data_IF_276022118982
#
_entry.id   IF_276022118982
#
_cell.length_a   1.000
_cell.length_b   1.000
_cell.length_c   1.000
_cell.angle_alpha   90.00
_cell.angle_beta   90.00
_cell.angle_gamma   90.00
#
_symmetry.space_group_name_H-M   'P 1'
#
loop_
_entity.id
_entity.type
_entity.pdbx_description
1 polymer ?
#
# COMPACT_ATOMS: atom_id res chain seq x y z
N UNK A 1 23.09 -18.03 16.27
CA UNK A 1 22.25 -18.27 15.84
C UNK A 1 21.42 -16.91 15.21
N UNK A 2 20.52 -16.92 14.14
CA UNK A 2 19.89 -16.16 13.41
C UNK A 2 18.95 -15.08 14.69
N UNK A 3 19.67 -13.85 14.54
CA UNK A 3 18.73 -12.73 14.87
C UNK A 3 19.20 -11.59 14.44
N UNK A 4 17.85 -10.65 14.60
CA UNK A 4 18.10 -9.10 14.31
C UNK A 4 18.30 -8.79 16.05
N UNK A 5 19.25 -7.79 15.50
CA UNK A 5 19.72 -6.33 17.12
C UNK A 5 19.37 -7.46 18.05
N UNK A 6 20.09 -8.93 18.10
CA UNK A 6 19.64 -9.52 19.48
C UNK A 6 18.52 -9.68 19.69
N UNK A 7 17.46 -9.71 18.82
CA UNK A 7 16.06 -10.86 18.55
C UNK A 7 16.46 -12.23 18.06
N UNK A 8 16.48 -13.39 18.80
CA UNK A 8 15.79 -13.73 18.03
C UNK A 8 15.13 -14.27 17.12
N UNK A 9 15.33 -14.88 16.09
CA UNK A 9 14.34 -15.20 14.56
C UNK A 9 13.89 -16.62 14.92
N UNK A 10 14.57 -17.23 15.69
CA UNK A 10 13.70 -18.60 15.46
C UNK A 10 13.23 -18.93 17.27
N UNK A 11 12.11 -19.30 17.58
CA UNK A 11 11.64 -19.63 19.32
C UNK A 11 12.25 -21.14 19.10
N UNK A 12 11.89 -21.84 20.15
CA UNK A 12 11.86 -23.37 20.18
C UNK A 12 11.83 -24.24 19.40
N UNK A 13 11.11 -24.10 18.29
CA UNK A 13 10.66 -24.88 17.01
C UNK A 13 11.11 -24.01 15.68
N UNK A 14 11.66 -25.00 15.09
CA UNK A 14 12.08 -24.36 13.14
C UNK A 14 10.65 -24.06 12.52
N UNK A 15 10.20 -22.66 12.85
CA UNK A 15 9.35 -22.07 12.58
C UNK A 15 8.85 -21.40 11.62
N UNK A 16 8.20 -20.72 10.52
CA UNK A 16 8.43 -19.60 9.66
C UNK A 16 8.14 -18.42 10.88
N UNK A 17 8.57 -17.20 10.03
CA UNK A 17 8.23 -15.75 10.66
C UNK A 17 8.70 -14.58 10.02
N UNK A 18 8.36 -13.27 10.61
CA UNK A 18 8.56 -12.16 9.54
C UNK A 18 8.61 -11.05 10.19
N UNK A 19 10.32 -10.39 9.96
CA UNK A 19 10.39 -8.85 10.51
C UNK A 19 9.19 -7.77 9.59
N UNK A 20 8.78 -6.80 10.50
CA UNK A 20 8.18 -5.53 9.93
C UNK A 20 8.68 -4.79 10.65
N UNK A 21 9.31 -3.83 9.94
CA UNK A 21 9.29 -2.19 10.28
C UNK A 21 8.49 -1.47 10.89
N UNK A 22 8.50 -1.20 11.85
CA UNK A 22 7.82 0.18 12.67
C UNK A 22 7.93 1.44 12.40
N UNK A 23 6.95 2.26 12.70
CA UNK A 23 7.28 3.68 12.20
C UNK A 23 7.97 4.38 13.21
N UNK A 24 7.83 4.18 14.72
CA UNK A 24 8.90 4.46 15.23
C UNK A 24 9.41 3.56 16.16
N UNK A 25 10.47 3.68 16.75
CA UNK A 25 11.40 3.00 17.76
C UNK A 25 10.76 2.74 19.26
N UNK A 26 10.31 1.65 19.88
CA UNK A 26 9.91 1.22 20.64
C UNK A 26 10.71 1.76 22.00
N UNK A 27 10.37 1.92 23.24
CA UNK A 27 11.20 2.69 24.08
C UNK A 27 10.94 1.30 25.21
N UNK A 28 10.66 0.31 25.04
CA UNK A 28 10.18 -1.01 25.63
C UNK A 28 10.59 -2.19 25.23
N UNK A 29 11.25 -3.43 25.97
CA UNK A 29 11.60 -4.52 25.24
C UNK A 29 10.03 -5.62 25.83
N UNK A 30 9.32 -6.38 25.03
CA UNK A 30 8.52 -6.95 25.21
C UNK A 30 7.82 -8.16 24.16
N UNK A 31 7.75 -9.34 25.03
CA UNK A 31 7.02 -10.22 24.06
C UNK A 31 5.85 -10.64 24.38
N UNK A 32 4.62 -10.73 23.19
CA UNK A 32 3.62 -11.37 23.69
C UNK A 32 3.29 -12.48 23.09
N UNK A 33 2.65 -13.78 24.12
CA UNK A 33 2.40 -14.69 23.38
C UNK A 33 0.74 -14.64 22.74
N UNK A 34 0.82 -14.80 21.45
CA UNK A 34 -0.74 -15.00 20.84
C UNK A 34 -1.50 -16.20 20.85
N UNK A 35 -0.63 -17.65 20.90
CA UNK A 35 -0.86 -18.61 20.96
C UNK A 35 0.12 -19.51 21.80
N UNK A 36 0.18 -21.03 21.29
CA UNK A 36 0.82 -21.98 22.21
C UNK A 36 2.50 -21.71 21.15
N UNK A 37 2.07 -21.30 20.38
CA UNK A 37 3.67 -21.36 19.36
C UNK A 37 3.53 -20.24 18.67
N UNK A 38 2.61 -18.81 18.45
CA UNK A 38 2.87 -17.59 18.00
C UNK A 38 3.16 -16.79 19.33
N UNK A 39 4.31 -16.05 18.78
CA UNK A 39 4.98 -15.17 19.54
C UNK A 39 4.73 -13.51 18.87
N UNK A 40 4.68 -12.50 19.31
CA UNK A 40 5.16 -10.80 18.41
C UNK A 40 6.13 -9.80 20.13
N UNK A 41 7.02 -10.02 19.20
CA UNK A 41 8.89 -9.52 20.16
C UNK A 41 8.73 -8.10 19.69
N UNK A 42 8.85 -7.15 20.47
CA UNK A 42 9.66 -5.90 20.26
C UNK A 42 10.79 -5.73 21.47
N UNK A 43 11.64 -5.09 20.35
CA UNK A 43 12.92 -4.05 21.49
C UNK A 43 13.30 -2.86 21.63
N UNK A 44 13.36 -2.37 23.13
CA UNK A 44 13.76 -1.06 22.92
C UNK A 44 14.57 -0.69 22.23
N UNK A 45 14.60 0.51 21.45
CA UNK A 45 15.47 1.19 20.37
C UNK A 45 15.77 0.36 19.22
N UNK A 46 14.74 -1.04 18.35
CA UNK A 46 15.17 -1.55 17.75
C UNK A 46 13.45 -1.17 17.02
N UNK A 47 13.82 -0.53 15.31
CA UNK A 47 12.72 0.04 14.43
C UNK A 47 12.23 -1.24 14.07
N UNK A 48 11.42 -2.47 14.51
CA UNK A 48 11.20 -3.54 14.08
C UNK A 48 10.26 -4.19 14.87
N UNK A 49 9.08 -5.18 14.54
CA UNK A 49 8.27 -6.18 15.08
C UNK A 49 8.54 -7.58 14.89
N UNK A 50 9.07 -8.55 14.94
CA UNK A 50 9.31 -9.91 14.69
C UNK A 50 8.12 -10.89 15.42
N UNK A 51 7.24 -11.40 13.84
CA UNK A 51 6.77 -12.41 14.17
C UNK A 51 7.05 -13.94 14.10
N UNK A 52 6.83 -14.72 15.18
CA UNK A 52 7.79 -16.08 14.73
C UNK A 52 6.74 -17.19 15.38
N UNK A 53 7.19 -18.14 15.32
CA UNK A 53 6.51 -19.52 15.41
C UNK A 53 4.66 -19.83 14.71
N UNK A 54 5.23 -19.16 13.79
CA UNK A 54 4.18 -19.83 12.26
C UNK A 54 4.33 -21.29 11.50
N UNK A 55 2.98 -21.85 11.58
CA UNK A 55 3.45 -22.64 10.56
C UNK A 55 2.74 -22.78 9.14
N UNK A 56 3.57 -22.28 8.56
CA UNK A 56 3.44 -21.87 6.91
C UNK A 56 4.21 -22.78 6.34
N UNK A 57 3.59 -22.81 4.84
CA UNK A 57 4.65 -24.56 4.22
C UNK A 57 5.32 -22.70 2.70
N UNK A 58 5.05 -21.79 2.62
CA UNK A 58 5.77 -20.62 1.89
C UNK A 58 5.86 -19.05 2.06
N UNK A 59 6.59 -18.59 1.45
CA UNK A 59 5.99 -17.13 1.42
C UNK A 59 5.12 -16.37 1.46
N UNK A 60 4.00 -16.81 0.25
CA UNK A 60 2.71 -16.41 0.45
C UNK A 60 1.97 -16.39 1.69
N UNK A 61 1.70 -17.73 2.28
CA UNK A 61 1.20 -18.16 3.47
C UNK A 61 1.35 -16.94 4.48
N UNK A 62 3.25 -17.12 4.76
CA UNK A 62 3.44 -16.57 6.18
C UNK A 62 3.41 -14.84 5.75
N UNK A 63 3.28 -14.08 4.78
CA UNK A 63 3.34 -13.01 4.31
C UNK A 63 1.96 -12.49 4.63
N UNK A 64 1.07 -13.30 4.26
CA UNK A 64 -0.30 -13.02 4.33
C UNK A 64 -1.09 -13.06 5.83
N UNK A 65 -0.24 -13.46 6.85
CA UNK A 65 -1.06 -13.45 7.93
C UNK A 65 -0.06 -13.27 9.07
N UNK A 66 1.22 -12.51 9.27
CA UNK A 66 1.75 -11.91 9.81
C UNK A 66 1.37 -10.75 10.15
N UNK A 67 1.05 -9.81 8.98
CA UNK A 67 0.59 -8.59 9.65
C UNK A 67 -0.60 -8.57 10.46
N UNK A 68 -1.52 -9.17 10.26
CA UNK A 68 -2.65 -9.43 11.29
C UNK A 68 -1.67 -9.93 12.84
N UNK A 69 -1.29 -10.63 12.88
CA UNK A 69 -0.70 -11.20 13.95
C UNK A 69 0.17 -9.67 14.64
N UNK A 70 1.04 -9.41 14.01
CA UNK A 70 1.83 -8.40 14.17
C UNK A 70 0.48 -7.22 14.85
N UNK A 71 -0.26 -6.74 14.58
CA UNK A 71 -1.11 -5.96 15.28
C UNK A 71 -2.00 -6.18 16.21
N UNK A 72 -2.13 -7.44 16.42
CA UNK A 72 -3.08 -8.33 17.69
C UNK A 72 -1.85 -8.17 18.54
N UNK A 73 -0.72 -8.04 18.72
CA UNK A 73 0.61 -8.00 19.44
C UNK A 73 0.82 -6.69 19.96
N UNK A 74 0.82 -5.93 18.63
CA UNK A 74 0.80 -4.41 19.27
C UNK A 74 -0.46 -3.71 19.92
N UNK A 75 -1.30 -4.13 19.68
CA UNK A 75 -2.92 -3.86 20.15
C UNK A 75 -2.61 -4.49 22.08
N UNK A 76 -1.76 -5.45 21.93
CA UNK A 76 -2.24 -6.04 23.46
C UNK A 76 -0.88 -5.12 24.49
N UNK A 77 0.34 -4.58 23.56
CA UNK A 77 1.18 -3.82 24.27
C UNK A 77 0.78 -2.32 24.50
N UNK A 78 -0.30 -2.32 23.64
CA UNK A 78 -1.03 -0.71 23.76
C UNK A 78 -1.78 -0.82 25.22
N UNK A 79 -2.97 -1.81 25.69
CA UNK A 79 -3.58 -2.37 26.19
C UNK A 79 -2.84 -2.50 27.78
N UNK A 80 -1.72 -3.12 27.69
CA UNK A 80 -0.49 -3.30 28.73
C UNK A 80 -0.30 -2.06 29.30
N UNK A 81 -0.21 -0.82 28.44
CA UNK A 81 0.20 0.82 29.15
C UNK A 81 1.37 0.51 28.32
N UNK A 82 1.82 0.42 27.25
CA UNK A 82 2.97 0.91 26.41
C UNK A 82 2.72 2.06 25.51
N UNK A 83 3.64 2.33 24.80
CA UNK A 83 3.38 3.20 23.55
C UNK A 83 2.81 2.48 22.63
N UNK A 84 1.91 3.65 21.80
CA UNK A 84 1.37 3.14 20.75
C UNK A 84 2.54 2.93 19.64
N UNK A 85 2.59 1.67 18.93
CA UNK A 85 2.97 1.36 17.57
C UNK A 85 2.54 1.02 16.73
N UNK A 86 3.04 1.10 15.30
CA UNK A 86 2.67 0.88 14.24
C UNK A 86 3.42 0.92 13.49
N UNK A 87 3.24 -0.79 12.44
CA UNK A 87 3.86 -1.43 10.86
C UNK A 87 3.82 0.62 10.36
N UNK A 88 5.09 -0.12 9.60
CA UNK A 88 5.07 0.86 7.86
C UNK A 88 4.20 -0.32 7.11
N UNK A 89 4.46 0.46 6.07
CA UNK A 89 3.96 -0.18 4.99
C UNK A 89 4.67 -1.39 4.28
N UNK A 90 3.61 -2.79 5.07
CA UNK A 90 4.61 -4.38 4.63
C UNK A 90 4.33 -4.42 3.77
N UNK A 91 3.93 -4.00 2.59
CA UNK A 91 4.43 -4.02 0.95
C UNK A 91 5.71 -3.22 0.76
N UNK A 92 6.02 -2.41 1.35
CA UNK A 92 7.31 -1.41 0.71
C UNK A 92 8.64 -2.01 1.75
N UNK A 93 8.62 -2.84 2.60
CA UNK A 93 9.86 -3.81 3.14
C UNK A 93 9.62 -4.49 4.30
N UNK A 94 9.90 -5.93 4.28
CA UNK A 94 10.24 -6.89 5.50
C UNK A 94 11.12 -8.04 4.83
N UNK A 95 10.94 -8.55 6.14
CA UNK A 95 12.29 -9.77 6.01
C UNK A 95 11.05 -10.90 6.61
N UNK A 96 10.81 -12.14 5.20
CA UNK A 96 9.72 -13.43 5.85
C UNK A 96 10.91 -14.90 5.74
N UNK A 97 10.76 -15.67 6.35
CA UNK A 97 11.38 -16.36 6.28
C UNK A 97 10.42 -17.99 6.64
N UNK A 98 10.76 -19.01 6.15
CA UNK A 98 9.82 -20.34 6.16
C UNK A 98 10.95 -21.60 5.90
N UNK A 99 9.97 -22.47 6.17
CA UNK A 99 10.82 -24.26 6.06
C UNK A 99 10.81 -24.70 4.69
N UNK A 100 11.18 -24.61 3.62
CA UNK A 100 11.00 -25.03 2.52
C UNK A 100 11.37 -26.50 2.23
N UNK A 101 10.71 -28.02 2.32
CA UNK A 101 11.35 -28.94 1.87
C UNK A 101 12.71 -29.70 3.24
N UNK A 102 13.91 -29.57 3.03
CA UNK A 102 14.62 -29.41 3.68
C UNK A 102 15.47 -27.78 4.27
N UNK A 103 15.29 -26.80 3.49
CA UNK A 103 15.77 -25.71 3.65
C UNK A 103 15.22 -24.85 4.09
N UNK A 104 16.19 -24.12 5.24
CA UNK A 104 15.62 -22.84 5.56
C UNK A 104 15.65 -21.44 4.80
N UNK A 105 14.24 -20.98 4.08
CA UNK A 105 14.55 -19.57 3.79
C UNK A 105 14.26 -18.46 4.09
N UNK A 106 15.18 -17.71 4.05
CA UNK A 106 14.98 -16.10 4.66
C UNK A 106 14.67 -15.78 2.73
N UNK A 107 13.63 -14.36 3.10
CA UNK A 107 13.59 -13.26 1.74
C UNK A 107 13.81 -12.25 2.22
N UNK A 108 14.41 -11.41 1.80
CA UNK A 108 14.39 -10.21 2.33
C UNK A 108 13.84 -9.59 0.87
N UNK A 109 12.40 -8.46 1.16
CA UNK A 109 11.70 -7.92 -0.08
C UNK A 109 11.48 -6.83 0.34
N UNK A 110 11.78 -5.54 -0.59
CA UNK A 110 11.64 -4.19 -0.77
C UNK A 110 10.82 -3.96 -2.49
N UNK A 111 10.04 -3.43 -1.70
CA UNK A 111 9.18 -2.34 -2.86
C UNK A 111 9.78 -1.01 -3.12
N UNK A 112 9.81 -0.24 -3.94
CA UNK A 112 10.04 0.92 -4.01
C UNK A 112 8.65 1.44 -5.57
N UNK A 113 8.07 2.90 -5.11
CA UNK A 113 7.25 3.31 -6.38
C UNK A 113 8.07 4.40 -6.86
N UNK A 114 8.50 4.42 -8.31
CA UNK A 114 9.06 5.31 -9.21
C UNK A 114 8.01 5.98 -9.71
N UNK A 115 7.93 7.29 -9.28
CA UNK A 115 6.96 8.51 -9.74
C UNK A 115 7.10 8.81 -11.19
N UNK A 116 6.64 9.20 -12.53
CA UNK A 116 6.88 9.86 -13.72
C UNK A 116 5.85 10.81 -13.57
N UNK A 117 6.38 12.16 -14.33
CA UNK A 117 6.19 12.95 -14.73
C UNK A 117 5.91 13.92 -15.59
N UNK A 118 5.29 13.11 -16.61
CA UNK A 118 5.42 13.89 -17.92
C UNK A 118 4.71 15.25 -18.00
N UNK A 119 4.84 15.90 -18.97
CA UNK A 119 4.66 17.45 -19.35
C UNK A 119 4.70 17.46 -21.24
N UNK A 120 3.06 17.61 -21.38
CA UNK A 120 3.11 17.69 -22.86
C UNK A 120 1.83 19.05 -23.15
N UNK A 121 3.01 19.49 -24.22
CA UNK A 121 2.15 20.38 -24.60
C UNK A 121 1.76 20.72 -26.00
N UNK A 122 0.31 20.75 -26.31
CA UNK A 122 -0.54 20.90 -27.62
C UNK A 122 -0.43 21.93 -27.98
N UNK A 123 -0.58 22.24 -29.35
CA UNK A 123 -0.98 23.50 -29.85
C UNK A 123 -2.49 23.28 -30.95
N UNK A 124 -3.22 23.91 -31.04
CA UNK A 124 -4.12 23.89 -31.46
C UNK A 124 -4.25 24.80 -32.93
N UNK A 125 -4.21 24.21 -34.25
CA UNK A 125 -4.04 25.46 -35.48
C UNK A 125 -5.79 25.64 -35.93
N UNK A 126 -6.17 26.64 -36.43
CA UNK A 126 -7.42 26.57 -36.90
C UNK A 126 -7.35 25.95 -38.28
N UNK A 127 -8.21 26.70 -39.59
CA UNK A 127 -7.75 26.07 -40.83
C UNK A 127 -7.46 26.71 -41.61
N UNK A 128 -6.40 27.59 -41.09
CA UNK A 128 -5.76 28.36 -41.23
C UNK A 128 -4.42 28.31 -41.26
N UNK A 129 -4.15 27.51 -40.21
CA UNK A 129 -2.65 27.14 -39.92
C UNK A 129 -2.24 27.83 -38.79
N UNK A 130 -3.16 28.69 -38.40
CA UNK A 130 -2.62 29.53 -37.18
C UNK A 130 -3.42 29.14 -36.29
N UNK A 131 -2.49 29.79 -35.09
CA UNK A 131 -2.60 28.89 -33.20
C UNK A 131 -3.58 29.59 -33.21
N UNK A 132 -4.94 28.91 -32.71
CA UNK A 132 -6.03 28.95 -31.92
C UNK A 132 -5.56 29.58 -30.79
N UNK A 133 -5.76 31.12 -30.19
CA UNK A 133 -4.69 31.16 -28.94
C UNK A 133 -5.86 29.99 -28.04
N UNK A 134 -5.23 29.68 -26.61
CA UNK A 134 -5.57 28.85 -25.15
C UNK A 134 -7.11 29.64 -25.19
N UNK A 135 -8.30 28.68 -25.26
CA UNK A 135 -9.16 28.63 -24.54
C UNK A 135 -9.39 29.54 -23.13
N UNK A 136 -10.04 30.83 -22.85
CA UNK A 136 -9.58 31.67 -21.36
C UNK A 136 -9.99 30.30 -20.26
N UNK A 137 -8.92 30.46 -19.43
CA UNK A 137 -9.03 29.08 -18.19
C UNK A 137 -10.37 29.62 -17.07
N UNK A 138 -11.28 29.22 -17.15
CA UNK A 138 -12.40 29.58 -16.32
C UNK A 138 -11.85 29.08 -15.12
N UNK A 139 -11.64 30.07 -14.07
CA UNK A 139 -11.35 29.42 -12.62
C UNK A 139 -12.48 28.91 -12.05
N UNK A 140 -12.47 27.66 -11.54
CA UNK A 140 -13.93 26.85 -10.88
C UNK A 140 -13.88 27.67 -9.72
N UNK A 141 -15.41 27.65 -9.41
CA UNK A 141 -15.76 28.85 -8.18
C UNK A 141 -15.59 27.64 -7.05
N UNK A 142 -14.99 27.64 -5.94
CA UNK A 142 -14.37 26.98 -4.42
C UNK A 142 -15.81 26.73 -4.19
N UNK A 143 -15.80 25.25 -4.13
CA UNK A 143 -16.68 24.49 -3.13
C UNK A 143 -15.86 23.48 -2.48
N UNK A 144 -17.44 23.18 -1.21
CA UNK A 144 -16.73 22.11 0.52
C UNK A 144 -15.98 21.29 -0.61
N UNK A 145 -16.59 20.65 -1.19
CA UNK A 145 -16.12 18.95 -1.64
C UNK A 145 -14.49 18.93 -2.21
N UNK A 146 -14.23 20.23 -2.89
CA UNK A 146 -12.84 20.02 -3.61
C UNK A 146 -11.63 20.26 -2.08
N UNK A 147 -12.19 20.62 -1.49
CA UNK A 147 -11.72 20.21 0.11
C UNK A 147 -11.35 18.97 0.32
N UNK A 148 -12.32 18.24 0.66
CA UNK A 148 -12.59 16.90 0.96
C UNK A 148 -11.80 15.65 -0.15
N UNK A 149 -12.05 15.99 -1.54
CA UNK A 149 -11.21 15.33 -2.54
C UNK A 149 -9.73 15.47 -2.26
N UNK A 150 -9.31 16.78 -1.66
CA UNK A 150 -7.76 17.47 -1.78
C UNK A 150 -7.36 16.95 -0.89
N UNK A 151 -7.71 16.60 0.36
CA UNK A 151 -7.42 16.10 1.72
C UNK A 151 -7.59 14.57 1.54
N UNK A 152 -8.60 13.57 0.85
CA UNK A 152 -8.38 11.95 0.18
C UNK A 152 -7.14 12.04 -0.96
N UNK A 153 -6.20 12.95 -1.16
CA UNK A 153 -5.29 12.64 -1.89
C UNK A 153 -3.48 12.97 -0.95
N UNK A 154 -3.86 13.57 -0.14
CA UNK A 154 -2.99 14.19 1.03
C UNK A 154 -2.38 13.96 2.31
N UNK A 155 -3.61 12.63 2.74
CA UNK A 155 -3.46 11.92 4.07
C UNK A 155 -3.33 10.64 3.31
N UNK A 156 -2.00 10.14 4.24
CA UNK A 156 -2.07 8.70 4.24
C UNK A 156 -2.25 7.86 4.80
N UNK A 157 -3.37 8.18 5.57
CA UNK A 157 -4.34 6.80 6.31
C UNK A 157 -5.17 6.38 4.92
N UNK A 158 -5.48 5.39 4.93
CA UNK A 158 -6.16 4.98 3.85
C UNK A 158 -7.60 4.99 3.88
N UNK A 159 -8.04 5.08 5.39
CA UNK A 159 -9.39 4.86 6.04
C UNK A 159 -9.75 6.34 5.73
N UNK A 160 -9.21 7.59 6.38
CA UNK A 160 -9.24 8.41 6.60
C UNK A 160 -9.54 9.19 4.73
N UNK A 161 -8.30 8.47 3.99
CA UNK A 161 -8.40 8.84 2.25
C UNK A 161 -10.17 8.73 1.72
N UNK A 162 -10.55 7.12 2.17
CA UNK A 162 -11.83 6.77 2.01
C UNK A 162 -12.95 7.85 1.90
N UNK A 163 -12.91 7.85 3.67
CA UNK A 163 -13.76 8.72 4.74
C UNK A 163 -13.66 10.14 3.62
N UNK A 164 -12.79 10.61 3.26
CA UNK A 164 -12.60 12.24 2.64
C UNK A 164 -13.33 12.12 0.97
N UNK A 165 -12.92 10.56 0.18
CA UNK A 165 -13.68 10.66 -0.91
C UNK A 165 -14.97 10.75 -0.23
N UNK A 166 -15.96 9.56 0.21
CA UNK A 166 -17.08 9.51 0.82
C UNK A 166 -17.85 11.24 0.78
N UNK A 167 -17.25 12.13 1.69
CA UNK A 167 -17.68 13.70 1.68
C UNK A 167 -17.38 14.37 1.07
N UNK A 168 -16.33 14.24 -0.42
CA UNK A 168 -16.44 14.86 -1.03
C UNK A 168 -17.48 14.74 -2.13
N UNK A 169 -17.99 13.13 -2.42
CA UNK A 169 -19.65 12.92 -2.84
C UNK A 169 -20.23 13.43 -2.67
N UNK A 170 -21.04 13.12 -0.63
CA UNK A 170 -21.85 14.01 -0.22
C UNK A 170 -22.01 15.09 -0.85
N UNK A 171 -20.89 15.75 -0.48
CA UNK A 171 -20.91 17.45 -0.24
C UNK A 171 -21.15 17.94 -1.73
N UNK A 172 -20.59 17.33 -3.18
CA UNK A 172 -20.92 17.56 -4.16
C UNK A 172 -22.23 17.34 -4.38
N UNK A 173 -22.79 16.27 -4.57
CA UNK A 173 -24.35 15.79 -4.69
C UNK A 173 -25.31 16.42 -4.03
N UNK A 174 -24.71 17.04 -2.59
CA UNK A 174 -26.13 17.84 -1.64
C UNK A 174 -25.62 19.33 -2.53
N UNK A 175 -24.59 19.88 -2.74
CA UNK A 175 -25.06 20.94 -3.79
C UNK A 175 -25.92 20.78 -5.03
N UNK A 176 -25.38 20.02 -5.72
CA UNK A 176 -26.41 19.44 -6.72
C UNK A 176 -27.87 19.61 -7.02
N UNK A 177 -28.32 18.72 -5.55
CA UNK A 177 -29.34 17.84 -5.63
C UNK A 177 -29.88 17.62 -3.97
N UNK A 178 -29.95 19.01 -3.63
CA UNK A 178 -30.76 18.93 -2.14
C UNK A 178 -31.41 18.13 -1.61
N UNK A 179 -31.54 17.80 -0.30
CA UNK A 179 -32.25 17.19 0.21
C UNK A 179 -33.93 17.29 0.16
N UNK A 180 -34.73 16.93 -0.15
CA UNK A 180 -36.41 16.98 -0.44
C UNK A 180 -36.79 16.78 0.80
N UNK A 181 -37.95 17.90 1.09
CA UNK A 181 -39.04 17.65 1.96
C UNK A 181 -40.13 16.60 2.23
N UNK A 182 -40.18 15.57 2.91
CA UNK A 182 -41.34 14.72 2.33
C UNK A 182 -42.96 15.60 2.59
N UNK A 183 -43.72 15.20 2.43
CA UNK A 183 -45.58 15.68 2.69
C UNK A 183 -45.63 15.64 3.86
N UNK A 184 -44.97 14.72 4.72
CA UNK A 184 -45.03 14.63 6.28
C UNK A 184 -44.22 15.57 6.87
N UNK A 185 -43.70 16.72 6.35
CA UNK A 185 -42.76 17.61 6.79
C UNK A 185 -41.35 16.82 7.22
N UNK A 186 -41.06 16.01 6.98
CA UNK A 186 -39.75 15.51 7.60
C UNK A 186 -38.99 15.37 6.33
N UNK A 187 -37.26 15.59 6.37
CA UNK A 187 -36.58 15.69 5.39
C UNK A 187 -36.56 13.98 5.06
N UNK A 188 -36.06 14.17 3.38
CA UNK A 188 -35.66 12.70 2.44
C UNK A 188 -34.50 12.01 3.72
N UNK A 189 -34.88 10.75 3.68
CA UNK A 189 -33.47 10.30 4.28
C UNK A 189 -32.54 9.84 3.47
N UNK A 190 -31.29 10.16 4.52
CA UNK A 190 -30.05 9.97 3.41
C UNK A 190 -29.60 9.27 2.70
N UNK A 191 -29.84 7.51 2.93
CA UNK A 191 -29.70 6.83 1.78
C UNK A 191 -30.79 6.99 0.59
N UNK A 192 -32.05 7.42 0.80
CA UNK A 192 -33.06 7.43 -0.28
C UNK A 192 -32.07 9.05 -0.90
N UNK A 193 -32.19 9.63 -0.12
CA UNK A 193 -31.49 11.13 -0.96
C UNK A 193 -30.51 10.71 -1.63
N UNK A 194 -29.21 10.07 -1.12
CA UNK A 194 -28.18 9.81 -2.33
C UNK A 194 -27.95 9.08 -3.14
N UNK A 195 -28.85 8.08 -3.15
CA UNK A 195 -29.66 7.28 -4.42
C UNK A 195 -30.14 8.03 -5.55
N UNK A 196 -30.99 8.86 -4.92
CA UNK A 196 -31.38 9.49 -5.51
C UNK A 196 -30.76 10.94 -6.64
N UNK A 197 -30.21 11.22 -5.55
CA UNK A 197 -29.08 12.42 -6.14
C UNK A 197 -28.47 12.05 -7.22
N UNK A 198 -27.69 10.81 -7.18
CA UNK A 198 -26.76 9.54 -7.75
C UNK A 198 -27.64 9.39 -8.80
N UNK A 199 -29.20 9.07 -9.39
CA UNK A 199 -29.70 8.91 -10.26
C UNK A 199 -30.34 9.94 -10.87
N UNK A 200 -29.92 11.10 -10.49
CA UNK A 200 -30.34 12.66 -11.03
C UNK A 200 -29.11 13.08 -12.02
N UNK A 201 -27.94 12.59 -11.43
CA UNK A 201 -26.82 12.19 -12.56
C UNK A 201 -26.46 11.57 -13.61
N UNK A 202 -27.14 10.41 -13.70
CA UNK A 202 -26.60 9.33 -14.74
C UNK A 202 -27.19 9.73 -16.47
N UNK A 203 -27.19 10.88 -16.00
CA UNK A 203 -27.45 11.96 -17.47
C UNK A 203 -25.82 12.40 -18.03
N UNK A 204 -25.61 12.93 -16.97
CA UNK A 204 -24.19 13.53 -17.00
C UNK A 204 -22.79 12.55 -16.85
N UNK A 205 -23.16 11.41 -16.49
CA UNK A 205 -22.00 10.60 -16.38
C UNK A 205 -22.34 9.00 -16.30
N UNK A 206 -21.80 8.40 -16.83
CA UNK A 206 -21.90 6.73 -17.05
C UNK A 206 -21.67 6.23 -15.72
N UNK A 207 -22.61 5.95 -15.03
CA UNK A 207 -22.79 5.58 -13.48
C UNK A 207 -21.78 3.84 -13.73
N UNK A 208 -22.37 3.34 -14.66
CA UNK A 208 -21.75 1.64 -14.74
C UNK A 208 -20.54 1.37 -14.69
N UNK A 209 -19.60 2.80 -14.83
CA UNK A 209 -18.42 2.40 -14.84
C UNK A 209 -17.12 2.70 -13.67
N UNK A 210 -18.28 2.70 -12.77
CA UNK A 210 -18.14 2.62 -11.09
C UNK A 210 -18.85 2.14 -10.11
N UNK A 211 -19.65 1.04 -10.53
CA UNK A 211 -20.01 0.34 -9.85
C UNK A 211 -19.59 -1.36 -10.22
N UNK A 212 -19.72 -1.93 -9.00
CA UNK A 212 -19.10 -3.04 -9.01
C UNK A 212 -20.27 -4.33 -9.57
N UNK A 213 -21.50 -4.00 -9.77
CA UNK A 213 -22.36 -4.61 -9.56
C UNK A 213 -23.06 -4.57 -10.78
N UNK A 214 -23.75 -5.30 -11.84
CA UNK A 214 -24.65 -5.23 -12.91
C UNK A 214 -25.84 -5.62 -12.91
N UNK A 215 -26.28 -5.42 -12.06
CA UNK A 215 -27.92 -5.34 -11.75
C UNK A 215 -28.80 -4.20 -12.49
N UNK A 216 -28.42 -3.55 -13.11
CA UNK A 216 -29.04 -2.75 -14.47
C UNK A 216 -29.80 -1.43 -13.42
N UNK A 217 -28.99 -1.29 -12.54
CA UNK A 217 -29.21 0.24 -11.59
C UNK A 217 -28.21 0.55 -11.16
N UNK A 218 -26.74 1.24 -11.56
CA UNK A 218 -26.06 1.90 -11.04
C UNK A 218 -25.88 2.78 -9.71
N UNK A 219 -26.69 3.61 -10.15
CA UNK A 219 -26.84 4.46 -8.76
C UNK A 219 -27.37 4.15 -7.36
N UNK A 220 -28.12 2.84 -7.60
CA UNK A 220 -28.49 1.73 -6.39
C UNK A 220 -27.08 1.33 -5.51
N UNK A 221 -26.56 0.62 -6.66
CA UNK A 221 -25.58 -0.05 -6.47
C UNK A 221 -24.02 0.66 -5.56
N UNK A 222 -23.78 1.82 -6.25
CA UNK A 222 -22.90 2.39 -5.80
C UNK A 222 -23.25 2.93 -4.49
N UNK A 223 -24.56 3.41 -4.60
CA UNK A 223 -25.51 3.97 -3.06
C UNK A 223 -24.77 2.81 -1.86
N UNK A 224 -25.39 1.75 -1.98
CA UNK A 224 -25.27 0.10 -1.39
C UNK A 224 -24.16 0.08 -0.84
N UNK A 225 -23.14 -0.15 -1.68
CA UNK A 225 -21.79 -0.23 -1.92
C UNK A 225 -20.77 0.72 -0.77
N UNK A 226 -21.24 1.78 -0.96
CA UNK A 226 -20.69 3.23 -0.50
C UNK A 226 -21.33 3.18 1.05
N UNK A 227 -22.42 3.02 1.21
CA UNK A 227 -22.98 3.45 2.34
C UNK A 227 -23.07 2.04 3.15
N UNK A 228 -23.79 0.78 2.46
CA UNK A 228 -23.70 -0.42 3.26
C UNK A 228 -22.32 -1.14 3.84
N UNK A 229 -22.10 -1.13 2.44
CA UNK A 229 -20.27 -2.43 2.62
C UNK A 229 -18.77 -1.48 2.91
N UNK A 230 -18.86 -0.55 2.27
CA UNK A 230 -17.71 0.09 3.18
C UNK A 230 -17.74 1.48 4.37
N UNK A 231 -18.98 2.68 3.81
CA UNK A 231 -18.53 3.47 5.38
C UNK A 231 -19.37 3.06 6.32
N UNK A 232 -20.53 2.29 6.49
CA UNK A 232 -21.44 1.39 7.83
C UNK A 232 -20.27 0.22 8.52
N UNK A 233 -19.07 -0.73 7.36
CA UNK A 233 -17.61 -1.01 7.76
C UNK A 233 -17.18 -0.63 9.02
N UNK A 234 -16.47 0.42 8.18
CA UNK A 234 -15.66 1.60 8.68
C UNK A 234 -16.15 2.05 9.84
N UNK A 235 -17.15 3.09 9.65
CA UNK A 235 -17.77 4.13 10.72
C UNK A 235 -18.69 3.41 11.85
N UNK A 236 -18.71 1.93 12.21
CA UNK A 236 -19.53 1.19 13.08
C UNK A 236 -18.80 -0.37 13.19
N UNK A 237 -18.50 -0.27 14.80
CA UNK A 237 -18.05 -1.66 15.17
C UNK A 237 -18.45 -2.60 15.68
N UNK A 238 -19.90 -2.51 15.48
CA UNK A 238 -20.54 -3.72 16.34
C UNK A 238 -20.23 -5.01 15.77
N UNK A 239 -19.88 -5.63 17.39
CA UNK A 239 -19.96 -7.46 16.87
C UNK A 239 -21.08 -7.88 16.50
N UNK A 240 -20.68 -8.07 15.23
CA UNK A 240 -21.43 -8.92 14.14
C UNK A 240 -21.48 -10.64 14.15
N UNK A 241 -21.18 -11.12 14.97
CA UNK A 241 -21.10 -12.41 15.96
C UNK A 241 -21.87 -12.87 16.46
N UNK A 242 -23.04 -11.34 16.91
CA UNK A 242 -24.22 -11.89 18.24
C UNK A 242 -25.33 -11.88 17.38
N UNK A 243 -25.23 -10.87 16.41
CA UNK A 243 -26.54 -10.13 15.79
C UNK A 243 -27.00 -11.07 14.39
N UNK A 244 -27.94 -11.56 14.56
CA UNK A 244 -29.01 -11.95 12.97
C UNK A 244 -29.01 -10.86 12.29
N UNK A 245 -29.46 -9.58 13.09
CA UNK A 245 -29.65 -8.33 12.32
C UNK A 245 -28.74 -7.45 11.51
N UNK A 246 -27.29 -7.81 12.06
CA UNK A 246 -26.48 -7.10 11.35
C UNK A 246 -26.78 -6.85 9.66
N UNK A 247 -26.51 -6.23 9.37
CA UNK A 247 -27.38 -5.68 7.79
C UNK A 247 -25.90 -4.91 7.19
N UNK A 248 -24.93 -4.41 8.01
CA UNK A 248 -23.54 -4.19 7.78
C UNK A 248 -22.90 -5.50 8.15
N UNK A 249 -22.14 -6.39 7.50
CA UNK A 249 -21.25 -7.50 7.76
C UNK A 249 -20.02 -6.81 8.77
N UNK A 250 -19.13 -7.56 9.15
CA UNK A 250 -18.10 -7.73 9.50
C UNK A 250 -17.41 -6.11 9.18
N UNK A 251 -17.18 -5.46 10.69
CA UNK A 251 -16.43 -4.53 10.59
C UNK A 251 -14.67 -4.16 9.62
N UNK A 252 -15.05 -3.60 8.76
CA UNK A 252 -13.37 -3.30 8.47
C UNK A 252 -12.49 -2.68 8.98
N UNK A 253 -11.30 -3.40 9.26
CA UNK A 253 -10.29 -3.43 10.57
C UNK A 253 -9.15 -2.32 9.83
N UNK A 254 -8.27 -1.38 10.54
CA UNK A 254 -7.26 -0.56 10.29
C UNK A 254 -6.41 -1.85 10.19
N UNK A 255 -5.41 -1.52 9.21
CA UNK A 255 -4.18 -2.32 8.70
C UNK A 255 -4.35 -4.19 8.59
N UNK A 256 -5.58 -4.36 8.94
CA UNK A 256 -5.93 -5.55 8.07
C UNK A 256 -5.99 -5.97 6.31
N UNK A 257 -4.86 -6.30 5.90
CA UNK A 257 -4.81 -6.39 4.72
C UNK A 257 -5.89 -6.58 3.53
N UNK A 258 -6.55 -7.63 4.25
CA UNK A 258 -8.32 -8.04 2.99
C UNK A 258 -9.19 -6.77 2.79
N UNK A 259 -9.28 -6.38 4.08
CA UNK A 259 -9.73 -4.96 4.46
C UNK A 259 -9.61 -3.72 3.74
N UNK A 260 -8.27 -4.08 3.36
CA UNK A 260 -7.64 -2.69 3.09
C UNK A 260 -7.54 -2.97 1.43
N UNK A 261 -7.19 -4.08 1.35
CA UNK A 261 -7.76 -3.84 -0.17
C UNK A 261 -9.02 -3.80 -0.95
N UNK A 262 -10.27 -4.20 -0.47
CA UNK A 262 -11.39 -3.83 -0.63
C UNK A 262 -11.74 -2.06 -0.33
N UNK A 263 -10.62 -1.25 0.78
CA UNK A 263 -11.05 0.09 1.13
C UNK A 263 -9.90 1.14 -0.65
N UNK A 264 -9.50 0.46 -0.69
CA UNK A 264 -8.27 0.99 -1.79
C UNK A 264 -9.24 0.46 -3.28
N UNK A 265 -9.18 0.02 -3.47
CA UNK A 265 -10.21 -0.40 -4.68
C UNK A 265 -11.28 0.33 -4.80
N UNK A 266 -12.41 0.49 -3.85
CA UNK A 266 -13.42 1.42 -3.83
C UNK A 266 -13.14 3.16 -3.44
N UNK A 267 -11.63 3.38 -3.09
CA UNK A 267 -11.41 4.96 -2.82
C UNK A 267 -11.01 5.10 -4.12
N UNK A 268 -10.52 4.50 -4.89
CA UNK A 268 -10.11 4.54 -6.40
C UNK A 268 -10.99 4.65 -7.26
N UNK A 269 -12.28 4.02 -7.63
CA UNK A 269 -13.21 3.88 -8.24
C UNK A 269 -14.00 5.28 -7.66
N UNK A 270 -14.48 5.30 -6.47
CA UNK A 270 -14.98 6.71 -6.30
C UNK A 270 -14.55 8.11 -5.99
N UNK A 271 -13.09 7.71 -6.20
CA UNK A 271 -12.29 9.18 -6.80
C UNK A 271 -12.19 9.15 -7.76
N UNK A 272 -12.52 8.51 -8.84
CA UNK A 272 -12.60 8.69 -10.26
C UNK A 272 -14.05 9.10 -10.37
N UNK A 273 -14.82 8.48 -9.65
CA UNK A 273 -16.79 9.41 -10.03
C UNK A 273 -16.69 10.47 -9.33
N UNK A 274 -15.99 10.92 -8.28
CA UNK A 274 -15.80 12.61 -7.52
C UNK A 274 -15.50 13.31 -9.17
N UNK A 275 -14.11 13.06 -9.69
CA UNK A 275 -13.80 13.50 -10.58
C UNK A 275 -14.43 13.97 -11.85
N UNK A 276 -15.45 12.70 -11.99
CA UNK A 276 -16.15 12.91 -13.69
C UNK A 276 -16.99 13.63 -13.05
N UNK A 277 -17.83 13.58 -11.79
CA UNK A 277 -19.11 14.58 -11.68
C UNK A 277 -18.75 16.10 -11.48
N UNK A 278 -17.65 16.52 -10.46
CA UNK A 278 -17.27 17.49 -10.52
C UNK A 278 -16.28 18.52 -12.07
N UNK A 279 -15.80 17.25 -12.61
CA UNK A 279 -15.72 18.02 -14.29
C UNK A 279 -17.12 19.00 -15.19
N UNK A 280 -18.02 18.16 -14.58
CA UNK A 280 -19.40 18.64 -15.15
C UNK A 280 -20.06 19.61 -14.71
N UNK A 281 -19.96 19.26 -13.02
CA UNK A 281 -20.30 20.63 -11.92
C UNK A 281 -19.48 21.69 -12.54
N UNK A 282 -18.44 21.96 -12.57
CA UNK A 282 -17.57 23.12 -12.14
C UNK A 282 -16.88 23.41 -13.23
N UNK A 283 -16.91 22.60 -14.79
CA UNK A 283 -16.95 23.20 -15.93
C UNK A 283 -14.88 23.26 -15.79
N UNK A 284 -14.39 21.94 -14.52
CA UNK A 284 -13.10 22.00 -14.08
C UNK A 284 -12.43 20.59 -14.89
N UNK A 285 -11.28 21.48 -15.86
CA UNK A 285 -10.59 20.27 -16.34
C UNK A 285 -9.33 20.08 -15.46
N UNK A 286 -9.85 18.97 -14.41
CA UNK A 286 -8.71 17.91 -13.40
C UNK A 286 -7.77 17.61 -14.50
N UNK A 287 -6.52 17.42 -14.37
CA UNK A 287 -5.49 17.03 -14.90
C UNK A 287 -5.72 15.34 -14.82
N UNK A 288 -6.68 15.12 -15.40
CA UNK A 288 -6.69 13.79 -15.54
C UNK A 288 -5.69 13.43 -16.73
N UNK A 289 -4.64 14.06 -17.12
CA UNK A 289 -3.20 13.52 -17.79
C UNK A 289 -2.21 13.48 -17.15
N UNK A 290 -3.01 13.19 -15.48
CA UNK A 290 -1.72 12.57 -14.77
C UNK A 290 -1.97 11.63 -13.83
N UNK A 291 -3.44 10.85 -14.19
CA UNK A 291 -3.54 9.97 -13.44
C UNK A 291 -2.98 8.32 -14.31
N UNK A 292 -2.01 8.00 -13.90
CA UNK A 292 -1.17 6.97 -14.13
C UNK A 292 -0.17 7.04 -15.72
N UNK A 293 1.04 6.28 -15.63
CA UNK A 293 1.20 5.58 -16.51
C UNK A 293 0.35 4.64 -17.02
N UNK A 294 -0.39 4.14 -17.99
CA UNK A 294 -1.02 2.88 -18.68
C UNK A 294 -0.01 1.58 -18.42
N UNK A 295 -0.50 0.80 -17.66
CA UNK A 295 -0.13 -0.55 -17.48
C UNK A 295 1.16 -1.21 -18.27
N UNK A 296 0.77 -1.01 -19.87
CA UNK A 296 1.96 -1.71 -20.72
C UNK A 296 2.99 -0.28 -20.93
N UNK A 297 2.93 1.08 -20.26
CA UNK A 297 3.87 1.88 -20.12
C UNK A 297 4.72 1.88 -18.77
N UNK A 298 4.00 1.78 -17.97
CA UNK A 298 4.93 1.55 -16.54
C UNK A 298 5.63 0.25 -16.48
N UNK A 299 5.13 -1.18 -17.18
CA UNK A 299 5.94 -2.20 -18.00
C UNK A 299 6.87 -2.02 -18.57
N UNK A 300 7.00 -1.22 -19.47
CA UNK A 300 7.69 -0.81 -20.55
C UNK A 300 9.02 0.24 -19.75
N UNK A 301 8.91 0.88 -19.17
CA UNK A 301 9.95 1.68 -18.55
C UNK A 301 10.47 0.86 -17.56
N UNK A 302 9.71 0.40 -16.60
CA UNK A 302 10.31 -0.40 -15.73
C UNK A 302 10.86 -1.55 -16.06
N UNK A 303 10.99 -2.24 -17.24
CA UNK A 303 11.22 -3.53 -17.90
C UNK A 303 12.57 -3.36 -18.50
N UNK A 304 12.62 -1.68 -19.16
CA UNK A 304 14.15 -0.97 -19.55
C UNK A 304 14.42 -0.82 -17.98
N UNK A 305 14.84 -0.48 -17.29
CA UNK A 305 15.03 0.38 -16.07
C UNK A 305 15.63 -1.00 -15.42
N UNK A 306 15.22 -2.41 -15.08
CA UNK A 306 15.49 -3.26 -14.45
C UNK A 306 16.11 -4.44 -15.16
N UNK A 307 16.24 -4.45 -16.37
CA UNK A 307 17.18 -5.60 -17.08
C UNK A 307 18.23 -5.83 -16.89
N UNK A 308 18.80 -6.73 -16.38
CA UNK A 308 20.11 -7.17 -16.12
C UNK A 308 20.82 -6.52 -14.70
N UNK A 309 19.26 -5.70 -13.54
CA UNK A 309 19.91 -5.84 -12.73
C UNK A 309 20.62 -6.33 -12.12
N UNK A 310 21.43 -6.49 -10.97
CA UNK A 310 22.50 -7.62 -10.01
C UNK A 310 21.72 -6.92 -8.38
N UNK A 311 21.79 -8.13 -7.43
CA UNK A 311 21.17 -7.19 -6.07
C UNK A 311 22.83 -7.43 -5.51
N UNK A 312 23.46 -5.98 -5.03
CA UNK A 312 24.36 -6.11 -4.04
C UNK A 312 23.77 -5.88 -2.79
N UNK A 313 24.55 -6.99 -1.51
CA UNK A 313 23.79 -7.13 0.44
C UNK A 313 25.33 -6.91 0.46
N UNK A 314 24.75 -6.63 2.18
CA UNK A 314 26.14 -6.06 2.93
C UNK A 314 25.65 -6.22 4.54
N UNK A 315 26.63 -6.12 5.27
CA UNK A 315 25.95 -6.19 6.72
C UNK A 315 25.76 -4.92 7.53
N UNK A 316 26.30 -3.99 6.87
CA UNK A 316 26.08 -2.39 7.03
C UNK A 316 25.04 -2.37 7.42
N UNK A 317 25.21 -1.25 8.85
CA UNK A 317 23.50 -1.23 9.24
C UNK A 317 23.30 0.72 9.05
N UNK A 318 24.16 0.88 8.28
CA UNK A 318 23.88 2.35 7.88
C UNK A 318 22.40 2.85 7.22
N UNK A 319 22.07 3.57 7.78
CA UNK A 319 20.47 4.15 7.49
C UNK A 319 20.30 4.38 5.91
N UNK A 320 19.72 3.52 4.88
CA UNK A 320 19.41 4.36 3.14
C UNK A 320 18.84 5.71 3.52
N UNK A 321 19.63 6.51 2.32
CA UNK A 321 19.00 7.89 1.96
C UNK A 321 18.79 7.96 1.02
N UNK A 322 18.38 9.01 0.15
CA UNK A 322 18.29 9.06 -1.28
C UNK A 322 19.62 9.52 -2.25
N UNK A 323 20.64 10.48 -1.31
CA UNK A 323 21.52 10.67 -1.82
C UNK A 323 22.68 9.27 -2.12
N UNK A 324 22.31 8.17 -1.16
CA UNK A 324 23.53 7.26 -1.19
C UNK A 324 23.97 7.11 -2.67
N UNK A 325 25.15 7.34 -2.86
CA UNK A 325 26.25 6.36 -3.78
C UNK A 325 26.67 5.53 -3.80
N UNK A 326 26.73 4.78 -2.86
CA UNK A 326 27.87 3.25 -2.34
C UNK A 326 27.04 2.74 -1.73
N UNK A 327 26.94 1.09 -1.83
CA UNK A 327 25.87 0.22 -1.00
C UNK A 327 26.27 -0.28 0.35
N UNK A 328 27.89 0.08 0.59
CA UNK A 328 28.63 -0.08 2.04
C UNK A 328 28.76 1.49 2.74
N UNK A 329 28.15 2.49 2.85
CA UNK A 329 28.54 3.98 3.47
C UNK A 329 29.84 3.34 4.79
N UNK A 330 29.78 2.41 4.93
CA UNK A 330 30.07 2.47 6.37
C UNK A 330 31.65 1.76 5.94
N UNK A 331 31.84 1.12 4.83
CA UNK A 331 33.17 0.41 3.73
C UNK A 331 33.08 -1.00 4.01
N UNK A 332 32.01 -1.93 5.09
CA UNK A 332 32.09 -3.15 4.99
C UNK A 332 31.64 -4.04 3.88
N UNK A 333 32.40 -5.05 3.95
CA UNK A 333 32.66 -5.66 2.48
C UNK A 333 31.04 -6.35 1.76
N UNK A 334 30.75 -5.83 0.50
CA UNK A 334 29.25 -6.24 0.15
C UNK A 334 29.33 -7.38 -1.32
N UNK A 335 28.58 -8.16 -1.04
CA UNK A 335 28.40 -9.44 -1.85
C UNK A 335 27.63 -9.02 -3.39
N UNK A 336 27.97 -9.16 -4.72
CA UNK A 336 27.09 -8.92 -5.61
C UNK A 336 26.63 -9.98 -6.29
N UNK A 337 25.18 -10.58 -6.92
CA UNK A 337 24.78 -11.63 -6.95
C UNK A 337 23.95 -11.26 -8.27
N UNK A 338 24.35 -12.01 -9.66
CA UNK A 338 23.28 -12.03 -10.77
C UNK A 338 21.81 -11.87 -10.66
N UNK A 339 21.30 -10.67 -10.62
CA UNK A 339 19.48 -10.87 -10.34
C UNK A 339 19.26 -11.10 -11.88
N UNK A 340 17.84 -11.67 -11.46
CA UNK A 340 16.86 -12.10 -12.68
C UNK A 340 15.44 -11.91 -12.67
N UNK A 341 14.58 -12.01 -13.81
CA UNK A 341 13.18 -11.32 -13.52
C UNK A 341 12.17 -12.31 -12.53
N UNK A 342 11.80 -11.30 -11.89
CA UNK A 342 10.54 -12.18 -10.69
C UNK A 342 9.03 -11.65 -11.08
N UNK A 343 8.44 -12.53 -10.89
CA UNK A 343 6.97 -12.01 -11.21
C UNK A 343 6.23 -11.74 -9.76
N UNK A 344 5.72 -10.70 -9.80
CA UNK A 344 5.27 -9.82 -8.59
C UNK A 344 3.66 -10.40 -8.02
N UNK A 345 3.61 -11.47 -7.01
CA UNK A 345 2.07 -11.51 -6.66
C UNK A 345 1.27 -10.50 -6.94
N UNK A 346 1.01 -8.92 -6.80
CA UNK A 346 0.50 -8.15 -6.76
C UNK A 346 0.11 -7.56 -7.81
N UNK A 347 0.46 -7.69 -8.74
CA UNK A 347 0.12 -7.68 -10.04
C UNK A 347 1.39 -7.17 -11.43
N UNK A 348 0.79 -7.27 -12.69
CA UNK A 348 0.96 -6.72 -14.01
C UNK A 348 1.80 -5.61 -14.09
N UNK A 349 1.34 -4.61 -13.05
CA UNK A 349 1.75 -3.13 -12.84
C UNK A 349 3.17 -3.34 -11.88
N UNK A 350 3.88 -4.42 -11.07
CA UNK A 350 4.93 -4.54 -11.00
C UNK A 350 6.25 -5.34 -11.78
N UNK A 351 7.54 -4.69 -11.72
CA UNK A 351 8.32 -5.48 -12.27
C UNK A 351 9.11 -5.96 -11.50
N UNK A 352 9.39 -6.86 -10.57
CA UNK A 352 10.85 -7.49 -9.82
C UNK A 352 11.59 -8.40 -10.26
N UNK A 353 12.56 -7.91 -9.32
CA UNK A 353 13.87 -8.56 -9.60
C UNK A 353 14.67 -9.14 -8.31
N UNK A 354 15.04 -10.73 -8.40
CA UNK A 354 15.20 -11.26 -7.49
C UNK A 354 16.49 -12.16 -7.65
N UNK A 355 17.45 -12.26 -6.98
CA UNK A 355 18.50 -12.85 -6.51
C UNK A 355 18.61 -13.81 -5.37
N UNK A 356 19.49 -15.00 -5.39
CA UNK A 356 19.07 -15.68 -4.72
C UNK A 356 20.76 -16.27 -4.36
N UNK A 357 20.84 -17.20 -3.12
CA UNK A 357 22.27 -16.92 -2.50
C UNK A 357 22.42 -18.07 -1.59
N UNK A 358 23.04 -19.08 -1.29
CA UNK A 358 23.40 -19.97 -0.15
C UNK A 358 24.27 -18.95 0.76
N UNK A 359 23.96 -18.82 1.87
CA UNK A 359 25.10 -18.13 2.94
C UNK A 359 26.20 -18.74 3.09
N UNK A 360 26.85 -20.70 2.61
CA UNK A 360 27.76 -21.05 2.67
C UNK A 360 28.51 -20.88 1.63
N UNK A 361 27.97 -19.84 0.32
CA UNK A 361 28.73 -19.90 -1.21
C UNK A 361 29.17 -18.59 -1.05
N UNK A 362 28.83 -17.21 -0.13
CA UNK A 362 29.42 -16.33 -0.17
C UNK A 362 31.07 -16.41 0.13
N UNK A 363 31.69 -16.00 -0.78
CA UNK A 363 32.91 -15.59 -1.05
C UNK A 363 33.85 -14.89 -0.09
N UNK A 364 32.85 -13.50 0.39
CA UNK A 364 33.02 -12.63 0.60
C UNK A 364 32.70 -12.41 2.32
N UNK A 365 32.09 -13.47 2.71
CA UNK A 365 32.24 -13.74 4.04
C UNK A 365 31.06 -12.48 5.18
N UNK A 366 30.40 -12.27 3.98
CA UNK A 366 28.71 -12.00 4.71
C UNK A 366 27.84 -12.40 5.16
N UNK A 367 27.89 -12.34 6.51
CA UNK A 367 27.31 -13.50 7.54
C UNK A 367 25.45 -12.81 7.97
N UNK A 368 25.69 -11.61 7.64
CA UNK A 368 24.51 -10.74 7.71
C UNK A 368 24.22 -9.56 6.85
N UNK A 369 23.06 -9.40 7.02
CA UNK A 369 22.77 -8.10 6.03
C UNK A 369 21.90 -7.48 7.06
N UNK A 370 22.09 -5.98 6.61
CA UNK A 370 21.78 -4.60 7.04
C UNK A 370 21.50 -3.65 5.76
N UNK A 371 22.07 -3.79 4.67
CA UNK A 371 21.71 -3.11 3.47
C UNK A 371 21.77 -4.24 2.47
N UNK A 372 20.80 -3.55 1.51
CA UNK A 372 20.47 -4.37 -0.10
C UNK A 372 20.54 -2.90 -1.28
N UNK A 373 21.16 -3.58 -1.80
CA UNK A 373 21.12 -2.39 -3.02
C UNK A 373 20.62 -3.18 -4.64
N UNK A 374 20.13 -2.53 -5.30
CA UNK A 374 19.94 -3.06 -6.99
C UNK A 374 21.55 -2.29 -7.70
N UNK A 375 21.82 -2.96 -8.50
CA UNK A 375 22.92 -2.67 -9.23
C UNK A 375 23.26 -3.07 -10.60
N UNK A 376 23.23 -1.71 -11.75
CA UNK A 376 22.99 -1.85 -13.26
C UNK A 376 24.64 -3.05 -13.53
N UNK A 377 24.50 -3.26 -14.44
CA UNK A 377 25.76 -3.73 -15.08
C UNK A 377 26.51 -2.51 -15.80
N UNK A 378 26.62 -1.45 -15.47
CA UNK A 378 27.65 -0.88 -15.38
C UNK A 378 28.12 0.09 -13.94
N UNK A 379 27.57 -0.97 -12.82
CA UNK A 379 27.98 -0.72 -11.94
C UNK A 379 27.48 0.35 -11.25
N UNK A 380 26.11 1.25 -11.62
CA UNK A 380 25.28 2.32 -11.24
C UNK A 380 24.60 1.81 -10.03
N UNK A 381 23.86 2.31 -9.27
CA UNK A 381 22.75 2.11 -7.95
C UNK A 381 21.59 2.40 -8.41
N UNK A 382 20.64 1.42 -8.36
CA UNK A 382 19.19 1.59 -8.27
C UNK A 382 18.52 2.41 -7.37
N UNK A 383 17.79 1.23 -6.69
CA UNK A 383 17.04 1.53 -5.47
C UNK A 383 17.95 0.37 -4.18
N UNK A 384 18.15 1.14 -3.04
CA UNK A 384 18.77 0.86 -2.25
C UNK A 384 17.76 0.72 -0.69
N UNK A 385 17.85 -0.34 0.16
CA UNK A 385 17.24 -0.72 0.99
C UNK A 385 17.98 -0.87 2.50
N UNK A 386 17.41 -0.30 3.72
CA UNK A 386 17.92 -0.27 4.62
C UNK A 386 17.16 -1.21 6.08
N UNK A 387 18.21 -2.47 6.26
CA UNK A 387 16.75 -2.89 7.84
C UNK A 387 16.87 -1.86 8.99
N UNK A 388 17.77 -1.32 9.26
CA UNK A 388 18.47 0.21 10.07
C UNK A 388 18.79 -0.76 11.44
N UNK A 389 19.35 -2.11 10.77
CA UNK A 389 20.23 -3.33 11.73
C UNK A 389 20.45 -4.27 10.99
N UNK A 390 21.18 -4.97 11.79
CA UNK A 390 21.97 -5.93 11.41
C UNK A 390 21.17 -7.22 11.58
N UNK A 391 20.75 -7.89 10.42
CA UNK A 391 19.90 -9.54 10.34
C UNK A 391 21.50 -10.55 10.15
N UNK A 392 21.15 -11.55 10.94
CA UNK A 392 22.47 -12.77 11.19
C UNK A 392 21.50 -13.18 10.68
N UNK A 393 22.43 -14.51 9.25
CA UNK A 393 22.36 -15.25 8.26
C UNK A 393 22.40 -16.68 9.01
N UNK A 394 22.70 -17.02 10.54
CA UNK A 394 22.97 -18.21 10.88
C UNK A 394 22.20 -19.42 11.17
N UNK A 395 21.96 -20.60 10.48
CA UNK A 395 20.76 -20.64 10.19
C UNK A 395 19.84 -20.99 9.10
N UNK A 396 19.94 -20.05 8.11
CA UNK A 396 19.61 -19.76 7.06
C UNK A 396 20.00 -21.26 5.64
N UNK A 397 19.44 -21.52 4.92
CA UNK A 397 20.42 -22.58 3.91
C UNK A 397 20.33 -21.79 2.55
N UNK A 398 18.93 -20.84 2.60
CA UNK A 398 18.37 -20.31 1.28
C UNK A 398 18.47 -18.34 1.96
N UNK A 399 19.21 -17.52 0.97
CA UNK A 399 18.65 -16.47 0.84
C UNK A 399 17.98 -15.81 -0.19
N UNK A 400 17.25 -14.89 -0.20
CA UNK A 400 16.81 -14.21 -1.29
C UNK A 400 16.46 -12.92 -1.60
N UNK A 401 16.44 -12.09 -2.22
CA UNK A 401 16.60 -10.70 -2.18
C UNK A 401 15.81 -10.32 -3.40
N UNK A 402 14.41 -9.76 -3.17
CA UNK A 402 13.60 -9.37 -4.17
C UNK A 402 13.58 -7.84 -3.86
N UNK A 403 13.79 -7.05 -5.17
CA UNK A 403 13.30 -5.69 -5.36
C UNK A 403 12.23 -5.59 -6.37
N UNK A 404 11.48 -5.12 -5.82
CA UNK A 404 10.01 -4.67 -6.67
C UNK A 404 10.07 -3.33 -6.82
N UNK A 405 9.41 -3.29 -7.81
CA UNK A 405 9.49 -1.89 -8.58
C UNK A 405 7.82 -1.27 -9.47
N UNK A 406 7.08 -0.18 -8.40
CA UNK A 406 6.18 0.05 -9.19
C UNK A 406 6.54 1.54 -9.83
N UNK A 407 5.49 1.10 -11.40
CA UNK A 407 5.72 2.83 -11.87
C UNK A 407 4.42 3.32 -11.68
N UNK A 408 4.30 4.50 -10.65
CA UNK A 408 2.96 5.50 -10.78
C UNK A 408 3.13 6.75 -11.33
N UNK A 409 1.89 7.47 -11.77
CA UNK A 409 1.88 8.74 -12.11
C UNK A 409 1.74 9.22 -10.40
N UNK A 410 2.18 11.09 -11.26
CA UNK A 410 1.96 11.76 -9.89
C UNK A 410 0.76 11.91 -8.95
N UNK A 411 -0.15 11.71 -8.93
CA UNK A 411 -1.00 10.49 -8.29
C UNK A 411 -0.72 9.20 -8.34
N UNK A 412 -0.15 9.28 -6.87
CA UNK A 412 0.46 7.55 -6.42
C UNK A 412 -1.40 7.50 -5.92
N UNK A 413 -1.78 5.78 -6.74
CA UNK A 413 -2.56 4.95 -5.86
C UNK A 413 -1.86 5.01 -4.47
N UNK A 414 -2.50 5.76 -2.97
CA UNK A 414 -2.65 4.90 -2.21
C UNK A 414 -2.32 3.27 -1.95
N UNK A 415 -1.16 2.81 -1.64
CA UNK A 415 -0.97 1.67 -1.30
C UNK A 415 -1.96 0.81 -0.45
N UNK A 416 -1.84 -0.73 -0.45
CA UNK A 416 -2.97 -1.32 0.29
C UNK A 416 -2.26 -0.95 1.57
N UNK A 417 -1.59 -0.44 1.93
CA UNK A 417 -0.72 -0.27 3.95
C UNK A 417 -0.39 1.38 3.48
N UNK A 418 -0.52 2.17 2.70
CA UNK A 418 -1.06 3.71 3.97
C UNK A 418 -1.47 3.61 4.58
N UNK A 419 -0.86 4.17 5.99
CA UNK A 419 -1.40 4.79 6.98
C UNK A 419 -1.16 5.28 7.67
#
# INVERSE_FOLDING_TARGET
MANFEGIPLFGNVNTSGVLYPLRTRPEFSRTVRLSTDVEVEVHEGVQAVIVRGLTTANYEETSSIAPELANQGLDIFTLKGNAPLALMDVEDGHVAWWSEGRDTVIRFWCSTTITAAFRATGVVRGPDGQVKPPDIETTPQWQESMRYYRMSELTDDLFDAFRNIYLSLESLLSSLHPKRQKPNGHEEGDFEWFKRALKEEENSVDLRRFSTSSSGNPAHDIANELHNQIRNRIFHAKDSHSSTKAKSGQSLLPQRIFDRTQVAEAKDRFGHLYLALAEKAFNALFPTGGTGLSKEAARHMLGSITHGWNIAFTGDPTPANSSDTEVSPGGEPFTTIPGRGFTDARGDEYVAVIADVRPSDSSDGVSSVGRMATVSQNGELGAIYSLDGRLDLEGFDRCEFVFSFHAAGQRTRKTRYAT
#
